data_IF_905863176766
#
_entry.id   IF_905863176766
#
_cell.length_a   1.000
_cell.length_b   1.000
_cell.length_c   1.000
_cell.angle_alpha   90.00
_cell.angle_beta   90.00
_cell.angle_gamma   90.00
#
_symmetry.space_group_name_H-M   'P 1'
#
loop_
_entity.id
_entity.type
_entity.pdbx_description
1 polymer ?
#
# COMPACT_ATOMS: atom_id res chain seq x y z
N UNK A 1 -10.70 -42.94 -33.61
CA UNK A 1 -10.73 -41.22 -33.68
C UNK A 1 -9.48 -40.56 -32.97
N UNK A 2 -9.25 -40.26 -33.81
CA UNK A 2 -8.07 -39.07 -32.96
C UNK A 2 -7.25 -38.73 -31.91
N UNK A 3 -5.64 -38.98 -31.80
CA UNK A 3 -4.49 -38.59 -32.51
C UNK A 3 -3.21 -38.34 -31.26
N UNK A 4 -2.53 -39.66 -31.42
CA UNK A 4 -1.44 -39.77 -31.68
C UNK A 4 -0.62 -38.70 -31.46
N UNK A 5 0.96 -39.01 -30.65
CA UNK A 5 2.33 -38.42 -30.69
C UNK A 5 2.24 -37.09 -30.18
N UNK A 6 3.55 -36.86 -29.91
CA UNK A 6 4.61 -37.23 -29.38
C UNK A 6 5.79 -36.31 -28.66
N UNK A 7 6.49 -36.64 -27.71
CA UNK A 7 7.39 -36.03 -27.25
C UNK A 7 8.77 -35.71 -28.59
N UNK A 8 9.36 -34.19 -28.41
CA UNK A 8 10.13 -34.05 -28.80
C UNK A 8 10.43 -33.10 -30.25
N UNK A 9 10.40 -31.97 -30.10
CA UNK A 9 11.39 -30.81 -31.14
C UNK A 9 11.43 -29.23 -30.37
N UNK A 10 12.50 -29.15 -30.02
CA UNK A 10 13.85 -29.35 -30.39
C UNK A 10 13.11 -26.98 -30.51
N UNK A 11 13.73 -26.44 -30.17
CA UNK A 11 15.04 -25.36 -29.99
C UNK A 11 15.06 -25.30 -31.41
N UNK A 12 14.63 -23.90 -31.75
CA UNK A 12 15.10 -22.83 -32.79
C UNK A 12 14.45 -21.58 -33.69
N UNK A 13 13.95 -20.71 -32.52
CA UNK A 13 13.97 -19.71 -33.60
C UNK A 13 14.14 -18.30 -32.77
N UNK A 14 15.37 -17.92 -32.03
CA UNK A 14 15.51 -16.68 -31.53
C UNK A 14 15.60 -15.80 -33.17
N UNK A 15 15.70 -14.52 -33.88
CA UNK A 15 16.12 -13.53 -34.57
C UNK A 15 14.36 -13.10 -34.99
N UNK A 16 14.19 -12.06 -34.35
CA UNK A 16 14.12 -10.60 -35.21
C UNK A 16 13.76 -9.82 -34.56
N UNK A 17 14.74 -8.83 -33.48
CA UNK A 17 14.95 -7.68 -32.62
C UNK A 17 14.22 -6.41 -33.93
N UNK A 18 14.33 -5.10 -33.29
CA UNK A 18 14.68 -4.66 -32.12
C UNK A 18 13.79 -3.42 -31.09
N UNK A 19 14.11 -3.55 -29.90
CA UNK A 19 15.03 -2.47 -28.93
C UNK A 19 15.59 -2.61 -28.14
N UNK A 20 17.30 -2.66 -27.93
CA UNK A 20 18.13 -1.81 -27.42
C UNK A 20 18.07 -2.37 -26.07
N UNK A 21 18.55 -3.09 -25.36
CA UNK A 21 20.12 -3.17 -24.54
C UNK A 21 19.53 -2.18 -23.09
N UNK A 22 19.45 -3.02 -21.85
CA UNK A 22 19.05 -3.29 -20.78
C UNK A 22 20.13 -3.92 -20.23
N UNK A 23 21.66 -3.25 -19.51
CA UNK A 23 22.69 -4.64 -19.15
C UNK A 23 21.73 -4.74 -17.91
N UNK A 24 21.78 -6.29 -18.16
CA UNK A 24 22.45 -7.24 -16.98
C UNK A 24 23.26 -6.95 -16.34
N UNK A 25 23.75 -5.97 -15.35
CA UNK A 25 24.27 -6.10 -14.13
C UNK A 25 24.06 -6.41 -13.25
N UNK A 26 24.69 -7.56 -12.71
CA UNK A 26 25.08 -8.02 -11.25
C UNK A 26 23.97 -8.45 -10.38
N UNK A 27 24.06 -9.45 -10.97
CA UNK A 27 22.61 -10.86 -9.75
C UNK A 27 23.67 -11.23 -8.89
N UNK A 28 24.02 -10.30 -7.83
CA UNK A 28 24.93 -10.36 -6.70
C UNK A 28 24.94 -9.79 -5.64
N UNK A 29 23.95 -9.34 -4.99
CA UNK A 29 24.21 -8.31 -3.27
C UNK A 29 22.77 -8.31 -3.02
N UNK A 30 22.24 -8.98 -2.06
CA UNK A 30 21.19 -8.52 -1.17
C UNK A 30 20.13 -7.89 -1.33
N UNK A 31 18.55 -8.27 -1.01
CA UNK A 31 17.78 -8.32 -1.04
C UNK A 31 17.63 -6.76 -1.83
N UNK A 32 16.83 -6.58 -2.90
CA UNK A 32 16.91 -5.13 -3.40
C UNK A 32 16.17 -4.23 -3.11
N UNK A 33 17.15 -2.95 -2.57
CA UNK A 33 16.14 -1.88 -2.22
C UNK A 33 14.73 -1.42 -2.01
N UNK A 34 14.33 -1.59 -0.47
CA UNK A 34 13.07 -1.62 -0.45
C UNK A 34 12.22 -0.36 -1.06
N UNK A 35 13.33 0.94 -1.62
CA UNK A 35 12.11 1.76 -2.00
C UNK A 35 11.85 1.25 -3.76
N UNK A 36 12.97 0.42 -4.14
CA UNK A 36 12.43 -0.23 -5.56
C UNK A 36 11.64 -0.76 -5.21
N UNK A 37 11.20 -1.93 -4.21
CA UNK A 37 10.26 -2.84 -3.89
C UNK A 37 8.77 -1.73 -3.80
N UNK A 38 8.58 -0.69 -2.92
CA UNK A 38 7.94 0.47 -3.36
C UNK A 38 7.07 0.55 -3.86
N UNK A 39 8.07 1.29 -5.05
CA UNK A 39 8.09 1.79 -6.24
C UNK A 39 7.34 0.35 -7.23
N UNK A 40 7.89 -0.55 -7.12
CA UNK A 40 7.36 -1.45 -7.93
C UNK A 40 5.95 -1.76 -7.82
N UNK A 41 5.74 -1.52 -6.48
CA UNK A 41 4.12 -2.18 -6.15
C UNK A 41 3.18 -1.00 -6.48
N UNK A 42 4.08 0.32 -6.54
CA UNK A 42 3.54 1.87 -6.76
C UNK A 42 1.80 1.95 -7.39
N UNK A 43 2.17 1.50 -8.56
CA UNK A 43 1.02 1.42 -9.59
C UNK A 43 -0.44 0.78 -8.83
N UNK A 44 -0.14 -0.34 -8.14
CA UNK A 44 -1.39 -1.37 -7.55
C UNK A 44 -1.65 -0.58 -6.39
N UNK A 45 -1.09 -0.08 -5.70
CA UNK A 45 -0.75 0.39 -4.22
C UNK A 45 -1.88 1.60 -4.59
N UNK A 46 -1.31 2.02 -5.42
CA UNK A 46 -2.31 3.54 -5.60
C UNK A 46 -3.56 3.43 -6.45
N UNK A 47 -3.96 2.38 -6.85
CA UNK A 47 -5.06 2.04 -7.72
C UNK A 47 -5.62 1.45 -5.90
N UNK A 48 -5.94 0.73 -4.89
CA UNK A 48 -6.03 0.33 -3.83
C UNK A 48 -6.42 1.87 -2.88
N UNK A 49 -5.39 2.61 -2.71
CA UNK A 49 -5.81 3.53 -2.43
C UNK A 49 -6.67 4.45 -2.44
N UNK A 50 -6.85 4.57 -3.40
CA UNK A 50 -8.15 5.60 -4.88
C UNK A 50 -9.67 4.74 -4.19
N UNK A 51 -9.61 3.42 -3.91
CA UNK A 51 -10.59 2.78 -3.95
C UNK A 51 -11.11 2.56 -2.43
N UNK A 52 -9.99 2.84 -1.22
CA UNK A 52 -10.33 3.16 0.05
C UNK A 52 -10.77 4.02 -0.04
N UNK A 53 -10.38 4.99 -0.11
CA UNK A 53 -10.59 6.47 -0.53
C UNK A 53 -12.02 6.68 -0.55
N UNK A 54 -12.27 6.21 -1.86
CA UNK A 54 -13.87 6.57 -2.53
C UNK A 54 -14.98 5.47 -1.60
N UNK A 55 -14.13 4.67 -0.78
CA UNK A 55 -15.15 3.87 -0.02
C UNK A 55 -15.24 4.27 1.62
N UNK A 56 -14.55 5.34 1.74
CA UNK A 56 -14.28 5.87 2.69
C UNK A 56 -15.70 6.32 3.59
N UNK A 57 -16.06 7.65 2.91
CA UNK A 57 -17.65 8.15 2.91
C UNK A 57 -18.82 7.38 3.32
N UNK A 58 -18.62 6.05 3.09
CA UNK A 58 -19.84 4.73 2.89
C UNK A 58 -19.96 4.49 5.01
N UNK A 59 -18.72 4.41 5.57
CA UNK A 59 -18.57 4.00 7.05
C UNK A 59 -18.62 5.79 8.01
N UNK A 60 -17.48 6.52 7.56
CA UNK A 60 -17.52 7.89 8.10
C UNK A 60 -18.68 8.60 9.05
N UNK A 61 -20.00 8.29 8.46
CA UNK A 61 -20.97 8.54 9.18
C UNK A 61 -21.50 7.66 10.68
N UNK A 62 -21.28 5.90 10.35
CA UNK A 62 -21.55 5.24 11.25
C UNK A 62 -20.20 5.43 12.25
N UNK A 63 -19.11 5.96 12.11
CA UNK A 63 -17.77 6.05 12.46
C UNK A 63 -18.29 7.00 13.78
N UNK A 64 -18.79 8.45 13.37
CA UNK A 64 -19.06 9.47 14.14
C UNK A 64 -20.30 9.30 14.89
N UNK A 65 -21.28 8.25 14.53
CA UNK A 65 -22.37 8.00 15.21
C UNK A 65 -21.88 6.84 16.63
N UNK A 66 -20.96 6.15 16.27
CA UNK A 66 -20.26 5.30 17.50
C UNK A 66 -19.65 6.22 18.04
N UNK A 67 -18.34 7.08 17.26
CA UNK A 67 -17.83 7.86 18.32
C UNK A 67 -18.28 8.77 19.12
N UNK A 68 -19.14 9.19 19.21
CA UNK A 68 -20.31 9.88 20.39
C UNK A 68 -21.05 9.43 20.99
N UNK A 69 -21.58 7.87 20.48
CA UNK A 69 -21.85 7.23 21.76
C UNK A 69 -20.99 6.39 22.68
N UNK A 70 -19.74 6.15 22.44
CA UNK A 70 -18.93 5.92 22.94
C UNK A 70 -18.49 7.18 24.19
N UNK A 71 -18.73 7.80 24.11
CA UNK A 71 -18.26 9.32 24.64
C UNK A 71 -18.27 9.48 25.87
N UNK A 72 -19.72 8.52 26.92
CA UNK A 72 -20.50 8.18 27.44
C UNK A 72 -19.56 7.09 28.56
N UNK A 73 -18.77 6.20 27.72
CA UNK A 73 -17.83 5.57 28.40
C UNK A 73 -16.24 5.73 28.78
N UNK A 74 -15.99 5.69 29.93
CA UNK A 74 -14.96 5.80 30.59
C UNK A 74 -13.84 4.62 30.14
N UNK A 75 -12.44 4.83 29.79
CA UNK A 75 -11.59 3.69 29.85
C UNK A 75 -11.42 3.26 31.56
N UNK A 76 -12.19 2.17 31.49
CA UNK A 76 -11.57 0.39 30.46
C UNK A 76 -12.46 -0.05 30.42
N UNK A 77 -14.12 0.78 29.77
CA UNK A 77 -15.01 0.13 29.62
C UNK A 77 -15.11 -0.14 27.73
N UNK A 78 -14.60 -0.50 26.94
CA UNK A 78 -14.41 -0.45 25.77
C UNK A 78 -15.06 -1.39 25.25
N UNK A 79 -14.69 -2.78 26.08
CA UNK A 79 -15.37 -3.89 25.92
C UNK A 79 -16.96 -3.70 26.12
N UNK A 80 -17.63 -2.88 27.17
CA UNK A 80 -18.95 -2.38 26.51
C UNK A 80 -19.59 -1.04 25.47
N UNK A 81 -18.84 -0.66 25.35
CA UNK A 81 -18.94 0.12 23.98
C UNK A 81 -18.90 -0.51 23.22
N UNK A 82 -18.07 -1.80 22.50
CA UNK A 82 -17.99 -2.52 21.37
C UNK A 82 -19.54 -3.51 21.55
N UNK A 83 -20.70 -3.35 22.64
CA UNK A 83 -21.71 -3.62 22.40
C UNK A 83 -22.78 -2.72 22.21
N UNK A 84 -22.31 -1.73 21.70
CA UNK A 84 -23.59 -0.76 21.03
C UNK A 84 -23.94 -0.80 20.07
N UNK A 85 -25.20 -1.03 19.35
CA UNK A 85 -25.68 -1.18 18.11
C UNK A 85 -24.82 -0.15 17.17
N UNK A 86 -24.60 1.20 17.41
CA UNK A 86 -23.23 2.31 16.62
C UNK A 86 -22.42 1.46 15.97
N UNK A 87 -21.68 0.71 17.11
CA UNK A 87 -20.57 0.02 16.95
C UNK A 87 -20.81 -1.56 15.41
N UNK A 88 -21.56 -2.05 15.90
CA UNK A 88 -22.25 -2.80 15.06
C UNK A 88 -22.12 -2.63 13.90
N UNK A 89 -23.26 -0.76 13.47
CA UNK A 89 -23.43 -0.63 12.02
C UNK A 89 -22.08 -0.03 11.72
N UNK A 90 -21.52 0.39 12.63
CA UNK A 90 -19.89 1.23 11.93
C UNK A 90 -18.98 -0.06 11.34
N UNK A 91 -19.36 -1.53 12.08
CA UNK A 91 -18.42 -2.61 11.43
C UNK A 91 -18.90 -3.19 10.24
N UNK A 92 -20.11 -2.93 10.29
CA UNK A 92 -20.99 -3.29 8.99
C UNK A 92 -20.72 -2.76 7.69
N UNK A 93 -20.81 -1.65 8.06
CA UNK A 93 -20.42 -0.20 7.16
C UNK A 93 -19.15 -0.38 6.48
N UNK A 94 -18.05 -0.65 7.50
CA UNK A 94 -16.49 -0.47 7.50
C UNK A 94 -16.46 -1.78 6.46
N UNK A 95 -16.71 -2.84 6.15
CA UNK A 95 -17.04 -4.57 5.56
C UNK A 95 -15.84 -4.26 4.38
N UNK A 96 -16.46 -3.68 3.57
CA UNK A 96 -16.31 -3.43 2.04
C UNK A 96 -14.77 -2.65 1.95
N UNK A 97 -14.52 -1.77 2.86
CA UNK A 97 -13.14 -1.43 2.73
C UNK A 97 -12.19 -1.79 3.58
N UNK A 98 -12.76 -2.79 4.76
CA UNK A 98 -11.40 -3.80 5.34
C UNK A 98 -10.83 -4.59 4.11
N UNK A 99 -11.68 -4.97 3.73
CA UNK A 99 -11.29 -6.23 2.46
C UNK A 99 -10.03 -5.01 1.72
N UNK A 100 -10.20 -4.04 1.07
CA UNK A 100 -9.35 -3.10 0.59
C UNK A 100 -8.39 -3.05 1.24
N UNK A 101 -8.50 -2.75 2.82
CA UNK A 101 -7.39 -2.47 3.95
C UNK A 101 -6.28 -3.57 3.98
N UNK A 102 -7.04 -4.91 4.17
CA UNK A 102 -6.48 -5.83 4.37
C UNK A 102 -5.32 -6.02 3.14
N UNK A 103 -5.67 -6.11 1.70
CA UNK A 103 -4.68 -6.07 0.33
C UNK A 103 -4.03 -4.91 0.49
N UNK A 104 -4.11 -4.13 1.12
CA UNK A 104 -3.01 -2.92 0.99
C UNK A 104 -1.97 -2.87 1.98
N UNK A 105 -2.31 -3.69 3.26
CA UNK A 105 -1.19 -3.93 4.26
C UNK A 105 -0.86 -5.10 3.92
N UNK A 106 -1.32 -6.34 3.26
CA UNK A 106 -0.20 -7.54 2.45
C UNK A 106 0.60 -6.92 1.64
N UNK A 107 0.44 -5.66 0.84
CA UNK A 107 1.31 -5.36 -0.19
C UNK A 107 2.57 -3.76 0.44
N UNK A 108 2.09 -3.51 1.46
CA UNK A 108 2.81 -2.41 1.94
C UNK A 108 3.69 -2.95 2.97
N UNK A 109 2.77 -3.56 3.95
CA UNK A 109 3.25 -3.89 5.40
C UNK A 109 5.45 -4.34 5.13
N UNK A 110 5.29 -5.41 3.89
CA UNK A 110 6.79 -5.72 3.61
C UNK A 110 7.98 -4.60 3.07
N UNK A 111 7.36 -3.64 2.77
CA UNK A 111 8.05 -2.54 2.44
C UNK A 111 8.55 -1.67 3.66
N UNK A 112 7.41 -1.52 4.39
CA UNK A 112 7.40 -0.20 5.70
C UNK A 112 8.91 -0.46 6.56
N UNK A 113 9.30 -0.83 5.81
CA UNK A 113 10.84 -1.63 7.24
C UNK A 113 11.80 -0.51 7.20
N UNK A 114 12.20 0.45 6.43
CA UNK A 114 13.15 1.79 6.30
C UNK A 114 12.74 3.19 5.75
N UNK A 115 13.28 4.03 6.22
CA UNK A 115 12.75 5.29 5.95
C UNK A 115 13.65 5.67 4.10
N UNK A 116 12.37 6.14 3.47
CA UNK A 116 12.82 6.32 2.34
C UNK A 116 13.22 7.56 1.72
N UNK A 117 14.35 7.51 0.92
CA UNK A 117 15.62 8.33 0.89
C UNK A 117 15.46 9.15 -0.61
N UNK A 118 14.59 8.35 -1.74
CA UNK A 118 13.88 9.47 -3.07
C UNK A 118 12.69 9.78 -3.01
N UNK A 119 12.35 10.80 -3.47
CA UNK A 119 11.42 11.70 -3.64
C UNK A 119 10.58 10.94 -4.15
N UNK A 120 9.93 9.87 -5.19
CA UNK A 120 9.09 8.76 -5.61
C UNK A 120 8.40 8.06 -4.49
N UNK A 121 9.77 7.55 -3.40
CA UNK A 121 9.12 6.47 -2.66
C UNK A 121 8.31 7.36 -1.56
N UNK A 122 9.17 8.48 -1.20
CA UNK A 122 8.48 9.09 -0.06
C UNK A 122 7.39 10.05 -0.09
N UNK A 123 6.82 10.16 -1.77
CA UNK A 123 5.59 10.59 -1.71
C UNK A 123 4.44 9.47 -2.20
N UNK A 124 4.96 8.31 -2.68
CA UNK A 124 3.90 7.02 -2.31
C UNK A 124 4.06 7.04 -0.91
N UNK A 125 4.82 6.91 -0.07
CA UNK A 125 4.52 6.70 1.56
C UNK A 125 3.44 7.91 2.23
N UNK A 126 3.83 8.91 1.88
CA UNK A 126 3.07 10.19 1.97
C UNK A 126 1.48 9.76 1.67
N UNK A 127 1.24 9.37 -0.23
CA UNK A 127 -0.01 9.60 -0.05
C UNK A 127 -0.81 8.20 0.59
N UNK A 128 -0.10 7.47 1.04
CA UNK A 128 -0.16 6.23 2.36
C UNK A 128 -0.58 6.98 3.56
N UNK A 129 0.25 7.63 4.27
CA UNK A 129 0.18 8.06 5.21
C UNK A 129 -1.20 9.27 5.39
N UNK A 130 -1.61 10.02 4.08
CA UNK A 130 -3.29 10.19 4.31
C UNK A 130 -4.32 9.89 3.40
N UNK A 131 -4.16 8.55 2.96
CA UNK A 131 -5.36 7.65 3.30
C UNK A 131 -5.84 7.38 4.82
N UNK A 132 -4.77 7.12 5.52
CA UNK A 132 -5.40 6.46 6.67
C UNK A 132 -5.32 7.34 7.65
N UNK A 133 -4.78 8.90 7.40
CA UNK A 133 -4.32 9.35 8.37
C UNK A 133 -3.49 9.48 9.72
N UNK A 134 -2.63 8.26 9.25
CA UNK A 134 -1.87 7.78 9.81
C UNK A 134 -0.36 7.84 9.64
N UNK A 135 0.84 8.00 10.82
CA UNK A 135 2.35 8.30 10.54
C UNK A 135 2.65 9.11 9.21
N UNK A 136 1.66 9.91 9.47
CA UNK A 136 2.06 11.59 8.66
C UNK A 136 3.29 12.37 8.93
N UNK A 137 3.63 12.13 10.24
CA UNK A 137 5.03 12.49 10.96
C UNK A 137 6.10 11.98 10.26
N UNK A 138 6.18 10.91 10.26
CA UNK A 138 7.29 9.99 9.91
C UNK A 138 6.79 10.04 8.42
N UNK A 139 6.04 10.23 6.96
CA UNK A 139 6.80 10.51 5.99
C UNK A 139 7.12 12.18 5.92
N UNK A 140 6.81 13.11 6.66
CA UNK A 140 6.94 14.02 6.66
C UNK A 140 8.67 14.39 7.30
N UNK A 141 8.98 13.36 7.89
CA UNK A 141 10.44 13.24 8.02
C UNK A 141 11.10 13.19 7.22
N UNK A 142 11.02 11.87 6.34
CA UNK A 142 11.59 11.89 5.24
C UNK A 142 11.62 12.45 4.37
N UNK A 143 10.97 13.13 4.26
CA UNK A 143 10.41 14.59 2.85
C UNK A 143 11.78 16.11 3.26
N UNK A 144 11.56 16.13 4.70
CA UNK A 144 12.57 17.62 5.32
C UNK A 144 14.04 16.95 5.38
N UNK A 145 14.17 16.02 5.70
CA UNK A 145 15.63 14.78 5.72
C UNK A 145 16.31 15.01 4.00
N UNK A 146 15.05 14.91 3.09
CA UNK A 146 15.67 14.81 1.86
C UNK A 146 15.54 16.17 1.28
N UNK A 147 14.77 16.93 1.62
CA UNK A 147 15.32 18.59 1.30
C UNK A 147 16.47 19.25 2.10
N UNK A 148 16.45 18.55 3.15
CA UNK A 148 18.29 18.64 3.96
C UNK A 148 19.19 18.63 2.86
N UNK A 149 18.94 17.24 2.41
CA UNK A 149 20.05 16.75 1.69
C UNK A 149 20.55 17.22 0.22
N UNK A 150 19.44 17.32 -0.34
CA UNK A 150 18.92 18.44 -1.50
C UNK A 150 18.59 19.98 -1.51
N UNK A 151 19.13 20.52 -1.01
CA UNK A 151 18.87 21.97 -0.87
C UNK A 151 18.69 22.30 -2.27
N UNK A 152 17.38 22.53 -2.68
CA UNK A 152 17.27 23.40 -3.68
C UNK A 152 17.79 24.56 -4.43
N UNK A 153 18.70 25.04 -5.09
CA UNK A 153 19.64 26.15 -5.83
C UNK A 153 19.38 26.84 -5.23
N UNK A 154 19.09 27.73 -4.80
CA UNK A 154 19.36 29.33 -4.26
C UNK A 154 19.37 30.08 -5.33
#
# INVERSE_FOLDING_TARGET
>A
MSSRTSRRAALGAILAAPLASVPVIAAQSVLPDHEARLLAIGPQLVALLDEYDRLKPQWVEAYEAWSKARQHFAIPQWPEAEKLPEWQAYCLARVPADAVNDRIEELYSPCDAEPCNTLPAIMLRFRYAMTFEEWIDEAMADLREYMRRHPLCA
#
